data_IF_452162154375
#
_entry.id   IF_452162154375
#
_cell.length_a   1.000
_cell.length_b   1.000
_cell.length_c   1.000
_cell.angle_alpha   90.00
_cell.angle_beta   90.00
_cell.angle_gamma   90.00
#
_symmetry.space_group_name_H-M   'P 1'
#
loop_
_entity.id
_entity.type
_entity.pdbx_description
1 polymer ?
#
# COMPACT_ATOMS: atom_id res chain seq x y z
N UNK A 1 26.18 5.18 -16.20
CA UNK A 1 25.56 3.58 -15.43
C UNK A 1 24.36 4.01 -14.48
N UNK A 2 23.32 3.87 -14.85
CA UNK A 2 22.28 4.23 -13.61
C UNK A 2 21.86 2.93 -12.87
N UNK A 3 22.96 3.11 -11.84
CA UNK A 3 22.90 2.11 -10.85
C UNK A 3 21.60 2.23 -10.06
N UNK A 4 20.13 1.08 -10.79
CA UNK A 4 18.77 1.29 -10.08
C UNK A 4 19.01 1.40 -8.41
N UNK A 5 19.76 2.04 -7.98
CA UNK A 5 19.16 1.87 -6.17
C UNK A 5 18.52 2.98 -6.24
N UNK A 6 16.99 2.76 -6.54
CA UNK A 6 16.19 3.35 -5.69
C UNK A 6 15.21 2.53 -5.00
N UNK A 7 15.41 2.53 -3.99
CA UNK A 7 14.29 1.57 -2.59
C UNK A 7 12.92 1.55 -3.40
N UNK A 8 12.57 0.43 -3.69
CA UNK A 8 11.15 0.01 -4.22
C UNK A 8 10.93 -0.86 -2.90
N UNK A 9 9.89 -0.16 -2.48
CA UNK A 9 9.21 -0.86 -1.18
C UNK A 9 7.54 -1.07 -2.14
N UNK A 10 7.55 -2.69 -1.03
CA UNK A 10 6.03 -3.42 -1.04
C UNK A 10 5.71 -3.55 0.12
N UNK A 11 4.22 -2.73 0.40
CA UNK A 11 3.43 -3.05 1.28
C UNK A 11 2.16 -3.59 1.64
N UNK A 12 1.55 -4.19 2.40
CA UNK A 12 0.10 -4.51 2.71
C UNK A 12 -0.09 -3.62 3.57
N UNK A 13 -1.49 -3.14 3.37
CA UNK A 13 -1.97 -2.23 4.35
C UNK A 13 -3.41 -2.51 4.28
N UNK A 14 -3.33 -3.61 5.79
CA UNK A 14 -4.60 -3.71 6.13
C UNK A 14 -5.73 -2.72 6.96
N UNK A 15 -6.79 -2.07 6.67
CA UNK A 15 -7.42 -0.88 7.98
C UNK A 15 -9.20 -0.95 7.60
N UNK A 16 -9.66 -1.28 8.40
CA UNK A 16 -10.93 -0.87 7.98
C UNK A 16 -11.55 0.52 7.47
N UNK A 17 -10.81 1.34 7.68
CA UNK A 17 -11.09 2.58 7.24
C UNK A 17 -11.03 2.80 5.54
N UNK A 18 -10.40 1.39 4.87
CA UNK A 18 -10.94 1.26 3.86
C UNK A 18 -12.14 0.56 2.96
N UNK A 19 -12.83 0.51 4.45
CA UNK A 19 -14.42 -0.04 3.89
C UNK A 19 -15.08 1.09 3.32
N UNK A 20 -15.94 0.59 2.22
CA UNK A 20 -16.67 1.32 1.41
C UNK A 20 -16.03 2.44 0.35
N UNK A 21 -14.59 2.92 0.52
CA UNK A 21 -13.69 3.61 -0.15
C UNK A 21 -13.29 3.42 -1.48
N UNK A 22 -13.21 3.92 -2.39
CA UNK A 22 -12.78 3.36 -4.08
C UNK A 22 -10.71 3.52 -3.64
N UNK A 23 -10.54 2.18 -4.31
CA UNK A 23 -9.12 2.26 -4.73
C UNK A 23 -8.19 4.07 -4.33
N UNK A 24 -8.64 4.68 -5.32
CA UNK A 24 -7.89 6.21 -5.28
C UNK A 24 -7.85 6.85 -4.12
N UNK A 25 -9.19 6.95 -3.38
CA UNK A 25 -9.53 7.20 -2.14
C UNK A 25 -8.43 6.36 -1.02
N UNK A 26 -8.12 5.67 -1.21
CA UNK A 26 -7.45 4.55 -0.01
C UNK A 26 -5.98 4.88 -0.58
N UNK A 27 -5.76 4.82 -2.07
CA UNK A 27 -4.24 5.37 -1.80
C UNK A 27 -3.95 6.69 -1.74
N UNK A 28 -4.68 8.01 -1.46
CA UNK A 28 -4.58 9.28 -1.39
C UNK A 28 -4.22 9.47 0.10
N UNK A 29 -5.17 8.85 1.23
CA UNK A 29 -5.25 8.09 2.72
C UNK A 29 -3.59 7.63 3.21
N UNK A 30 -3.10 7.02 2.41
CA UNK A 30 -1.66 6.04 2.69
C UNK A 30 -0.44 7.29 1.93
N UNK A 31 -1.27 7.66 0.80
CA UNK A 31 0.38 8.64 0.31
C UNK A 31 0.16 10.13 1.39
N UNK A 32 -0.86 10.35 2.02
CA UNK A 32 -1.00 11.80 2.66
C UNK A 32 -0.33 10.99 4.30
N UNK A 33 -0.09 10.22 4.53
CA UNK A 33 0.62 9.09 6.00
C UNK A 33 1.79 9.55 5.68
N UNK A 34 2.15 8.53 4.61
CA UNK A 34 3.76 8.48 3.76
C UNK A 34 4.23 9.81 3.63
N UNK A 35 3.74 10.81 2.86
CA UNK A 35 4.33 11.67 2.16
C UNK A 35 5.65 12.18 2.36
N UNK A 36 5.76 12.41 3.49
CA UNK A 36 7.70 12.71 3.63
C UNK A 36 8.74 11.89 3.28
N UNK A 37 7.87 10.46 3.86
CA UNK A 37 8.93 8.91 3.06
C UNK A 37 9.12 9.02 2.00
N UNK A 38 7.58 9.26 1.36
CA UNK A 38 7.89 9.14 -0.12
C UNK A 38 8.67 10.34 -0.98
N UNK A 39 9.29 11.21 -0.30
CA UNK A 39 10.12 11.96 -0.82
C UNK A 39 11.59 11.61 -0.91
N UNK A 40 11.95 10.76 -0.13
CA UNK A 40 13.15 9.87 -0.63
C UNK A 40 12.83 8.35 -1.22
N UNK A 41 11.67 7.92 -1.56
CA UNK A 41 11.33 6.71 -2.04
C UNK A 41 11.27 6.70 -3.29
N UNK A 42 12.24 6.04 -4.34
CA UNK A 42 12.19 6.42 -5.38
C UNK A 42 10.78 5.21 -6.38
N UNK A 43 10.34 4.06 -5.54
CA UNK A 43 9.06 3.65 -5.59
C UNK A 43 8.53 2.75 -4.73
N UNK A 44 6.98 3.45 -4.08
CA UNK A 44 6.42 2.41 -3.26
C UNK A 44 4.82 1.51 -4.16
N UNK A 45 4.60 0.37 -3.78
CA UNK A 45 3.83 -0.26 -4.02
C UNK A 45 2.75 -0.19 -2.97
N UNK A 46 2.09 0.10 -2.90
CA UNK A 46 0.89 -0.27 -2.30
C UNK A 46 -0.31 -1.33 -2.42
N UNK A 47 -0.91 -1.85 -1.32
CA UNK A 47 -1.56 -3.12 -1.53
C UNK A 47 -2.88 -2.36 -0.29
N UNK A 48 -3.82 -1.93 -0.81
CA UNK A 48 -4.75 -1.43 0.37
C UNK A 48 -6.01 -2.45 0.27
N UNK A 49 -6.32 -3.30 1.28
CA UNK A 49 -6.94 -4.07 1.78
C UNK A 49 -7.90 -3.74 2.89
N UNK A 50 -9.06 -4.59 3.05
CA UNK A 50 -10.08 -4.29 4.17
C UNK A 50 -9.87 -5.62 4.93
N UNK A 51 -9.85 -5.68 6.41
CA UNK A 51 -8.79 -6.70 7.20
C UNK A 51 -9.93 -7.91 6.76
N UNK A 52 -11.61 -7.65 6.24
CA UNK A 52 -12.42 -8.91 5.85
C UNK A 52 -11.32 -9.13 4.21
N UNK A 53 -11.49 -8.76 3.66
CA UNK A 53 -10.28 -9.29 2.30
C UNK A 53 -8.98 -9.45 2.72
N UNK A 54 -8.36 -9.18 3.80
CA UNK A 54 -7.20 -9.66 3.90
C UNK A 54 -7.18 -10.88 4.32
N UNK A 55 -8.13 -11.13 5.00
CA UNK A 55 -8.72 -12.50 5.35
C UNK A 55 -8.58 -13.90 4.14
N UNK A 56 -9.75 -13.25 3.75
CA UNK A 56 -9.74 -14.01 2.86
C UNK A 56 -9.17 -14.11 1.75
N UNK A 57 -8.09 -12.88 1.57
CA UNK A 57 -6.82 -13.42 0.68
C UNK A 57 -5.88 -14.21 1.39
N UNK A 58 -5.96 -14.71 2.68
CA UNK A 58 -4.64 -15.14 3.66
C UNK A 58 -5.44 -16.76 3.56
N UNK A 59 -6.87 -16.66 3.94
CA UNK A 59 -7.28 -18.17 3.58
C UNK A 59 -6.89 -19.01 2.03
N UNK A 60 -7.03 -18.40 1.36
CA UNK A 60 -6.81 -18.95 -0.26
C UNK A 60 -5.70 -19.42 -0.39
N UNK A 61 -4.58 -18.70 0.12
CA UNK A 61 -3.43 -19.01 -0.24
C UNK A 61 -2.52 -20.66 0.80
N UNK A 62 -3.69 -21.28 1.50
CA UNK A 62 -3.20 -22.74 2.16
C UNK A 62 -3.82 -23.76 0.98
#
# INVERSE_FOLDING_TARGET
>A
MSDGCGSKFKAIIVSPQFEGKPLLQRHRLVNSTIEEEMKIIHAFEMKTWTPEQYEKQKNNAG
#
